data_IF_759758087754
#
_entry.id   IF_759758087754
#
_cell.length_a   1.000
_cell.length_b   1.000
_cell.length_c   1.000
_cell.angle_alpha   90.00
_cell.angle_beta   90.00
_cell.angle_gamma   90.00
#
_symmetry.space_group_name_H-M   'P 1'
#
loop_
_entity.id
_entity.type
_entity.pdbx_description
1 polymer ?
#
# COMPACT_ATOMS: atom_id res chain seq x y z
N UNK A 1 -6.29 12.25 -19.01
CA UNK A 1 -5.92 11.06 -18.14
C UNK A 1 -6.30 10.06 -18.54
N UNK A 2 -7.27 9.04 -18.91
CA UNK A 2 -7.37 8.31 -19.50
C UNK A 2 -6.90 8.07 -21.50
N UNK A 3 -6.76 9.14 -22.23
CA UNK A 3 -6.77 9.07 -23.30
C UNK A 3 -5.19 8.87 -23.34
N UNK A 4 -4.50 9.37 -21.94
CA UNK A 4 -2.73 9.34 -22.47
C UNK A 4 -2.37 7.66 -21.99
N UNK A 5 -3.09 7.03 -21.22
CA UNK A 5 -2.27 5.58 -20.80
C UNK A 5 -3.09 4.69 -21.35
N UNK A 6 -2.36 3.76 -21.95
CA UNK A 6 -3.01 2.76 -23.07
C UNK A 6 -2.27 1.19 -22.51
N UNK A 7 -2.75 0.55 -21.24
CA UNK A 7 -1.87 -0.66 -21.56
C UNK A 7 -3.23 -1.72 -20.88
N UNK A 8 -3.17 -3.10 -20.99
CA UNK A 8 -3.51 -4.13 -20.95
C UNK A 8 -4.28 -4.38 -19.87
N UNK A 9 -3.85 -4.24 -18.30
CA UNK A 9 -3.71 -4.34 -16.88
C UNK A 9 -4.83 -2.85 -16.81
N UNK A 10 -4.80 -1.75 -17.61
CA UNK A 10 -5.38 -0.46 -17.10
C UNK A 10 -7.12 -0.62 -18.18
N UNK A 11 -7.99 -0.35 -17.12
CA UNK A 11 -9.72 0.15 -17.74
C UNK A 11 -9.28 1.26 -19.02
N UNK A 12 -9.54 1.07 -20.06
CA UNK A 12 -9.75 2.00 -21.47
C UNK A 12 -11.44 2.57 -21.32
N UNK A 13 -11.55 3.80 -21.10
CA UNK A 13 -12.60 4.45 -21.44
C UNK A 13 -12.79 4.11 -23.05
N UNK A 14 -14.35 3.59 -23.31
CA UNK A 14 -14.28 3.47 -24.78
C UNK A 14 -15.28 4.82 -25.00
N UNK A 15 -16.24 5.68 -24.57
CA UNK A 15 -16.86 6.27 -24.47
C UNK A 15 -16.65 7.67 -23.40
N UNK A 16 -17.67 8.68 -23.49
CA UNK A 16 -18.15 9.49 -22.27
C UNK A 16 -19.60 10.00 -23.27
N UNK A 17 -20.66 10.56 -22.34
CA UNK A 17 -21.94 11.04 -22.64
C UNK A 17 -21.69 12.69 -21.60
N UNK A 18 -21.93 13.82 -21.90
CA UNK A 18 -22.28 15.21 -21.60
C UNK A 18 -23.44 15.91 -22.08
N UNK A 19 -24.12 15.96 -21.05
CA UNK A 19 -25.16 16.44 -21.13
C UNK A 19 -25.77 17.68 -20.02
N UNK A 20 -26.60 18.94 -20.44
CA UNK A 20 -26.68 19.96 -18.82
C UNK A 20 -27.04 19.05 -17.58
N UNK A 21 -27.32 18.17 -17.93
CA UNK A 21 -27.66 17.34 -16.18
C UNK A 21 -26.83 16.01 -15.82
N UNK A 22 -26.46 15.71 -16.83
CA UNK A 22 -25.82 14.14 -17.00
C UNK A 22 -24.09 13.96 -17.53
N UNK A 23 -23.85 13.60 -16.22
CA UNK A 23 -22.31 13.30 -16.86
C UNK A 23 -21.86 11.37 -16.95
N UNK A 24 -21.59 10.87 -17.88
CA UNK A 24 -21.24 9.21 -18.24
C UNK A 24 -20.46 8.72 -18.34
N UNK A 25 -19.83 7.51 -18.45
CA UNK A 25 -18.46 7.23 -18.86
C UNK A 25 -18.76 5.99 -19.05
N UNK A 26 -18.33 5.40 -20.11
CA UNK A 26 -18.45 3.56 -20.75
C UNK A 26 -17.20 3.52 -21.05
N UNK A 27 -17.55 2.11 -20.40
CA UNK A 27 -16.35 1.33 -19.95
C UNK A 27 -16.59 -0.07 -20.69
N UNK A 28 -15.64 -0.78 -20.98
CA UNK A 28 -15.36 -2.43 -21.31
C UNK A 28 -16.68 -3.22 -20.38
N UNK A 29 -17.15 -3.92 -20.35
CA UNK A 29 -17.61 -4.68 -19.36
C UNK A 29 -16.96 -5.64 -19.07
N UNK A 30 -16.73 -5.79 -17.89
CA UNK A 30 -15.63 -6.82 -16.86
C UNK A 30 -16.42 -7.78 -16.77
N UNK A 31 -16.30 -8.66 -16.96
CA UNK A 31 -17.11 -10.12 -16.74
C UNK A 31 -17.48 -10.73 -15.94
N UNK A 32 -16.35 -10.62 -14.83
CA UNK A 32 -15.80 -11.32 -13.54
C UNK A 32 -15.99 -10.13 -12.19
N UNK A 33 -16.11 -8.88 -12.80
CA UNK A 33 -16.49 -8.19 -11.86
C UNK A 33 -15.44 -7.16 -11.44
N UNK A 34 -15.88 -7.01 -9.80
CA UNK A 34 -14.23 -6.60 -8.98
C UNK A 34 -13.25 -7.79 -8.12
N UNK A 35 -12.71 -7.71 -7.98
CA UNK A 35 -11.46 -8.41 -6.59
C UNK A 35 -12.06 -8.72 -5.84
N UNK A 36 -12.87 -7.69 -5.21
CA UNK A 36 -13.52 -7.27 -3.87
C UNK A 36 -14.78 -8.25 -4.02
N UNK A 37 -15.32 -7.51 -4.50
CA UNK A 37 -16.87 -9.17 -5.53
C UNK A 37 -16.44 -10.34 -5.66
N UNK A 38 -15.75 -10.67 -6.12
CA UNK A 38 -15.35 -12.39 -6.15
C UNK A 38 -14.53 -12.78 -4.50
N UNK A 39 -14.31 -11.85 -3.73
CA UNK A 39 -13.40 -12.34 -2.33
C UNK A 39 -14.93 -12.46 -1.88
N UNK A 40 -15.90 -11.39 -1.52
CA UNK A 40 -16.87 -10.69 -0.40
C UNK A 40 -18.31 -11.50 -0.77
N UNK A 41 -18.35 -11.10 -2.22
CA UNK A 41 -19.38 -10.47 -2.42
C UNK A 41 -20.31 -11.54 -3.28
N UNK A 42 -19.37 -12.67 -3.40
CA UNK A 42 -19.94 -13.80 -4.54
C UNK A 42 -21.18 -14.31 -4.34
N UNK A 43 -21.77 -14.95 -5.04
CA UNK A 43 -23.44 -15.77 -5.16
C UNK A 43 -22.56 -17.44 -4.53
N UNK A 44 -23.11 -17.73 -3.47
CA UNK A 44 -23.47 -18.72 -2.58
C UNK A 44 -22.65 -20.01 -3.73
N UNK A 45 -23.37 -19.97 -5.13
CA UNK A 45 -22.76 -21.19 -5.85
C UNK A 45 -21.26 -20.80 -6.46
N UNK A 46 -20.90 -19.41 -6.25
CA UNK A 46 -19.92 -19.35 -7.41
C UNK A 46 -18.14 -19.88 -6.46
N UNK A 47 -17.45 -20.17 -7.42
CA UNK A 47 -16.36 -20.52 -6.66
C UNK A 47 -15.40 -19.67 -5.75
N UNK A 48 -14.56 -19.75 -4.96
CA UNK A 48 -13.71 -18.69 -4.82
C UNK A 48 -12.39 -18.61 -6.04
N UNK A 49 -12.07 -17.30 -5.33
CA UNK A 49 -10.76 -17.07 -6.58
C UNK A 49 -9.54 -18.09 -5.92
N UNK A 50 -9.00 -18.92 -6.47
CA UNK A 50 -8.25 -19.97 -6.29
C UNK A 50 -6.95 -18.74 -6.32
N UNK A 51 -5.70 -19.87 -5.26
CA UNK A 51 -4.49 -19.42 -5.42
C UNK A 51 -4.16 -18.73 -6.14
N UNK A 52 -3.45 -19.76 -7.24
CA UNK A 52 -2.87 -19.28 -8.83
C UNK A 52 -3.76 -18.06 -9.87
N UNK A 53 -4.61 -17.51 -9.56
CA UNK A 53 -5.37 -16.34 -10.23
C UNK A 53 -5.03 -15.47 -9.18
N UNK A 54 -4.93 -15.58 -7.75
CA UNK A 54 -4.61 -14.45 -6.77
C UNK A 54 -3.45 -13.67 -7.26
N UNK A 55 -2.62 -14.74 -7.43
CA UNK A 55 -1.30 -14.67 -8.00
C UNK A 55 -0.97 -13.52 -9.25
N UNK A 56 -1.60 -13.88 -10.09
CA UNK A 56 -1.98 -13.37 -11.43
C UNK A 56 -2.41 -11.74 -11.49
N UNK A 57 -3.18 -11.99 -10.18
CA UNK A 57 -4.28 -10.69 -9.92
C UNK A 57 -3.10 -9.47 -9.53
N UNK A 58 -2.40 -10.17 -8.48
CA UNK A 58 -1.59 -9.39 -7.51
C UNK A 58 -0.56 -8.69 -9.08
N UNK A 59 0.37 -9.87 -9.99
CA UNK A 59 1.26 -9.52 -10.70
C UNK A 59 0.75 -8.18 -11.97
N UNK A 60 -0.65 -8.84 -12.91
CA UNK A 60 -1.23 -7.76 -13.60
C UNK A 60 -1.61 -6.68 -13.09
N UNK A 61 -2.24 -6.41 -12.08
CA UNK A 61 -2.34 -4.93 -11.51
C UNK A 61 -1.17 -4.39 -11.15
N UNK A 62 -0.23 -5.14 -10.44
CA UNK A 62 1.09 -4.05 -10.72
C UNK A 62 1.98 -3.71 -11.54
N UNK A 63 1.75 -4.23 -13.05
CA UNK A 63 1.98 -4.48 -14.07
C UNK A 63 1.57 -2.61 -14.64
N UNK A 64 0.19 -2.96 -14.32
CA UNK A 64 -1.16 -1.74 -14.85
C UNK A 64 -0.50 -0.11 -14.10
N UNK A 65 -0.16 -0.61 -12.68
CA UNK A 65 0.44 0.88 -11.54
C UNK A 65 1.97 0.87 -12.38
N UNK A 66 2.61 0.37 -12.64
CA UNK A 66 3.92 0.64 -13.20
C UNK A 66 4.47 1.26 -14.18
N UNK A 67 3.19 0.74 -15.33
CA UNK A 67 3.22 1.51 -16.50
C UNK A 67 2.61 2.80 -16.17
N UNK A 68 1.83 3.57 -15.05
CA UNK A 68 0.80 4.96 -14.56
C UNK A 68 2.59 5.30 -14.24
N UNK A 69 2.78 4.69 -13.45
CA UNK A 69 4.13 5.39 -12.97
C UNK A 69 5.53 5.87 -13.71
N UNK A 70 5.47 4.76 -14.64
CA UNK A 70 7.53 4.77 -15.28
C UNK A 70 7.14 5.20 -16.70
N UNK A 71 6.00 4.93 -17.06
CA UNK A 71 5.45 4.99 -18.43
C UNK A 71 4.26 5.91 -18.99
N UNK A 72 3.99 6.66 -18.44
CA UNK A 72 3.04 8.00 -18.84
C UNK A 72 4.03 9.00 -18.76
N UNK A 73 3.68 10.21 -19.12
CA UNK A 73 4.12 11.21 -19.27
C UNK A 73 3.34 12.42 -19.53
N UNK A 74 2.89 13.33 -18.73
CA UNK A 74 3.42 13.19 -16.94
C UNK A 74 3.33 11.93 -16.64
N UNK A 75 3.65 11.38 -15.43
CA UNK A 75 3.44 10.29 -14.17
C UNK A 75 2.00 10.39 -14.01
N UNK A 76 1.52 8.99 -13.53
CA UNK A 76 -0.28 9.43 -13.21
C UNK A 76 -0.37 8.92 -11.98
N UNK A 77 -0.68 9.19 -10.96
CA UNK A 77 -0.93 8.76 -9.76
C UNK A 77 -2.52 8.21 -9.23
N UNK A 78 -2.34 7.19 -9.36
CA UNK A 78 -4.20 6.84 -9.31
C UNK A 78 -4.73 7.41 -7.56
N UNK A 79 -4.19 7.32 -6.37
CA UNK A 79 -4.51 7.38 -5.40
C UNK A 79 -6.10 6.56 -5.02
N UNK A 80 -6.33 5.22 -5.75
CA UNK A 80 -7.48 4.46 -4.76
C UNK A 80 -7.33 3.28 -4.83
N UNK A 81 -5.94 2.48 -5.19
CA UNK A 81 -6.02 1.25 -5.32
C UNK A 81 -6.31 0.65 -4.11
N UNK A 82 -7.37 -0.49 -5.01
CA UNK A 82 -7.54 -1.31 -3.44
C UNK A 82 -8.72 -2.48 -4.37
N UNK A 83 -9.01 -3.44 -3.86
CA UNK A 83 -9.43 -4.71 -4.20
C UNK A 83 -10.92 -3.99 -5.11
N UNK A 84 -11.44 -3.15 -4.82
CA UNK A 84 -12.65 -2.97 -5.28
C UNK A 84 -12.79 -2.33 -6.87
N UNK A 85 -11.14 -1.87 -7.23
CA UNK A 85 -11.04 -1.18 -8.20
C UNK A 85 -9.78 -1.71 -8.91
N UNK A 86 -10.06 -3.29 -8.97
CA UNK A 86 -9.33 -3.61 -9.89
C UNK A 86 -10.37 -5.02 -10.16
N UNK A 87 -10.55 -4.70 -11.46
CA UNK A 87 -11.58 -5.28 -12.31
C UNK A 87 -11.25 -6.44 -12.72
N UNK A 88 -11.87 -7.72 -13.58
CA UNK A 88 -11.68 -9.14 -13.79
C UNK A 88 -11.95 -9.06 -14.99
N UNK A 89 -11.50 -9.56 -16.08
CA UNK A 89 -11.79 -9.81 -17.67
C UNK A 89 -12.97 -10.95 -17.58
N UNK A 90 -12.96 -11.21 -18.60
CA UNK A 90 -13.22 -13.20 -18.81
C UNK A 90 -12.08 -13.70 -18.45
N UNK A 91 -10.68 -13.77 -18.36
CA UNK A 91 -9.62 -14.76 -18.13
C UNK A 91 -9.84 -14.58 -16.97
N UNK A 92 -10.15 -13.67 -15.87
CA UNK A 92 -9.91 -13.54 -14.90
C UNK A 92 -8.17 -12.45 -15.00
N UNK A 93 -7.95 -11.88 -15.88
CA UNK A 93 -6.59 -10.87 -15.86
C UNK A 93 -7.55 -9.72 -15.23
N UNK A 94 -6.07 -8.75 -14.21
CA UNK A 94 -6.29 -8.18 -13.89
C UNK A 94 -6.22 -6.82 -14.40
N UNK A 95 -7.81 -5.62 -14.24
CA UNK A 95 -7.48 -4.28 -15.09
C UNK A 95 -7.97 -3.22 -13.91
N UNK A 96 -6.81 -2.44 -13.47
CA UNK A 96 -6.83 -1.37 -12.59
C UNK A 96 -7.82 -0.07 -13.32
N UNK A 97 -9.11 -0.07 -12.86
CA UNK A 97 -9.75 1.11 -13.20
C UNK A 97 -10.03 1.98 -12.23
N UNK A 98 -11.25 2.91 -12.11
CA UNK A 98 -11.55 3.88 -11.42
C UNK A 98 -10.40 4.95 -11.54
N UNK A 99 -10.93 5.85 -12.39
CA UNK A 99 -9.42 7.08 -12.43
C UNK A 99 -9.98 8.39 -11.55
N UNK A 100 -10.67 8.26 -10.98
CA UNK A 100 -11.72 9.18 -10.88
C UNK A 100 -10.92 10.59 -9.77
N UNK A 101 -10.21 10.06 -9.17
CA UNK A 101 -8.97 10.60 -8.33
C UNK A 101 -7.69 10.44 -8.68
N UNK A 102 -7.44 10.35 -9.83
CA UNK A 102 -6.42 10.06 -10.40
C UNK A 102 -5.40 11.86 -10.52
N UNK A 103 -4.32 11.82 -10.63
CA UNK A 103 -3.49 12.88 -10.67
C UNK A 103 -2.40 13.16 -11.40
N UNK A 104 -2.21 13.65 -12.08
CA UNK A 104 -0.90 13.96 -13.37
C UNK A 104 0.26 14.68 -12.26
N UNK A 105 1.87 14.22 -12.41
CA UNK A 105 3.04 14.42 -11.89
C UNK A 105 4.11 14.48 -12.83
N UNK A 106 4.95 15.73 -13.02
CA UNK A 106 5.95 15.84 -13.60
C UNK A 106 6.74 14.71 -13.14
N UNK A 107 7.60 14.59 -14.35
CA UNK A 107 8.94 13.60 -13.87
C UNK A 107 10.11 14.22 -13.08
N UNK A 108 9.93 15.33 -12.65
CA UNK A 108 10.91 16.61 -11.81
C UNK A 108 10.38 16.57 -10.66
N UNK A 109 8.78 16.52 -10.17
CA UNK A 109 8.16 16.35 -8.78
C UNK A 109 8.36 15.11 -7.83
N UNK A 110 8.67 15.93 -6.65
CA UNK A 110 8.28 14.27 -5.41
C UNK A 110 7.16 13.97 -5.34
N UNK A 111 6.49 14.80 -5.64
CA UNK A 111 4.77 15.18 -5.03
C UNK A 111 3.97 15.86 -5.51
N UNK A 112 2.82 15.40 -5.82
CA UNK A 112 1.73 16.47 -5.82
C UNK A 112 1.09 17.07 -4.45
N UNK A 113 1.14 18.19 -4.20
CA UNK A 113 0.07 19.03 -3.34
C UNK A 113 -1.05 18.48 -3.47
N UNK A 114 -2.13 18.17 -2.90
CA UNK A 114 -3.57 17.94 -3.08
C UNK A 114 -4.48 17.53 -2.14
N UNK A 115 -5.49 17.77 -1.98
CA UNK A 115 -6.51 17.57 -1.07
C UNK A 115 -6.70 15.88 -1.05
N UNK A 116 -6.69 15.50 0.52
CA UNK A 116 -6.90 13.81 0.53
C UNK A 116 -7.89 13.78 0.27
N UNK A 117 -8.09 12.25 -0.82
CA UNK A 117 -8.48 11.49 -1.04
C UNK A 117 -8.59 10.21 -1.32
N UNK A 118 -8.81 9.57 -1.12
CA UNK A 118 -9.03 8.14 -1.48
C UNK A 118 -9.91 7.06 -0.34
N UNK A 119 -9.45 6.03 -0.18
CA UNK A 119 -10.08 4.73 0.61
C UNK A 119 -9.72 4.75 2.03
N UNK A 120 -10.45 5.00 3.13
CA UNK A 120 -9.73 4.97 4.46
C UNK A 120 -9.14 3.29 4.67
N UNK A 121 -8.00 2.87 5.00
CA UNK A 121 -7.17 1.95 5.15
C UNK A 121 -6.36 1.77 4.18
N UNK A 122 -6.58 2.22 3.15
CA UNK A 122 -5.81 2.25 1.17
C UNK A 122 -4.72 3.39 1.71
N UNK A 123 -5.09 4.50 2.75
CA UNK A 123 -4.14 6.02 2.39
C UNK A 123 -2.88 5.87 3.16
N UNK A 124 -2.22 6.44 2.27
CA UNK A 124 -0.43 6.23 3.37
C UNK A 124 -0.50 7.46 4.32
N UNK A 125 0.39 6.98 5.22
CA UNK A 125 0.03 8.12 6.42
C UNK A 125 0.63 9.10 6.43
N UNK A 126 1.87 9.25 5.20
CA UNK A 126 2.60 10.63 4.81
C UNK A 126 1.67 11.29 3.96
N UNK A 127 0.69 10.93 3.92
CA UNK A 127 -0.04 11.49 2.80
C UNK A 127 -1.42 12.34 3.74
N UNK A 128 -1.62 11.44 4.60
CA UNK A 128 -3.06 11.77 5.45
C UNK A 128 -2.46 13.05 6.15
N UNK A 129 -0.72 12.70 6.47
CA UNK A 129 -0.52 14.00 7.61
C UNK A 129 0.23 15.43 6.62
N UNK A 130 0.31 15.15 5.04
CA UNK A 130 0.72 16.38 4.47
C UNK A 130 0.00 16.55 3.75
N UNK A 131 -1.10 15.64 3.24
CA UNK A 131 -1.79 16.54 1.85
C UNK A 131 -0.65 16.22 0.48
N UNK A 132 0.72 15.17 0.72
CA UNK A 132 1.65 14.92 -0.63
C UNK A 132 1.48 14.27 -0.56
N UNK A 133 0.65 13.86 -2.07
CA UNK A 133 0.53 12.24 -2.89
C UNK A 133 1.73 12.15 -3.92
N UNK A 134 2.14 10.79 -4.18
CA UNK A 134 3.16 10.20 -4.95
C UNK A 134 3.35 9.08 -5.31
N UNK A 135 3.83 8.90 -6.30
CA UNK A 135 3.61 7.23 -6.86
C UNK A 135 3.68 6.17 -5.56
N UNK A 136 4.38 6.46 -4.08
CA UNK A 136 4.83 5.90 -2.98
C UNK A 136 3.27 5.49 -2.25
N UNK A 137 2.54 6.65 -2.47
CA UNK A 137 1.02 6.80 -1.92
C UNK A 137 0.20 5.32 -2.85
N UNK A 138 0.22 5.37 -4.08
CA UNK A 138 -0.18 4.25 -4.78
C UNK A 138 0.48 2.70 -4.38
N UNK A 139 2.01 2.83 -4.11
CA UNK A 139 2.45 1.82 -3.35
C UNK A 139 2.27 1.12 -2.04
N UNK A 140 2.08 2.18 -1.48
CA UNK A 140 1.03 1.94 -0.37
C UNK A 140 0.09 1.46 -0.47
N UNK A 141 -1.32 2.15 -1.16
CA UNK A 141 -2.27 1.12 -1.16
C UNK A 141 -2.47 0.00 -2.39
N UNK A 142 -1.45 -0.50 -2.92
CA UNK A 142 -1.25 -1.43 -3.22
C UNK A 142 -0.68 -2.85 -2.43
N UNK A 143 -0.16 -2.36 -1.46
CA UNK A 143 0.64 -3.50 -0.32
C UNK A 143 -0.39 -3.59 0.49
N UNK A 144 -1.75 -3.08 0.67
CA UNK A 144 -2.53 -3.09 1.58
C UNK A 144 -3.73 -3.76 0.90
N UNK A 145 -4.40 -3.62 -0.92
CA UNK A 145 -4.74 -4.42 -1.49
C UNK A 145 -4.28 -5.92 -1.65
N UNK A 146 -3.16 -6.20 -1.38
CA UNK A 146 -2.30 -7.34 -1.24
C UNK A 146 -2.53 -8.19 -0.15
N UNK A 147 -2.61 -7.37 0.71
CA UNK A 147 -3.33 -7.99 2.30
C UNK A 147 -4.94 -8.46 2.06
N UNK A 148 -5.79 -7.55 1.42
CA UNK A 148 -7.12 -7.84 0.93
C UNK A 148 -7.31 -9.07 0.12
N UNK A 149 -6.65 -9.27 -0.86
CA UNK A 149 -6.59 -10.59 -2.19
C UNK A 149 -5.58 -11.51 -0.88
N UNK A 150 -5.07 -11.98 -0.26
CA UNK A 150 -4.27 -12.77 0.80
C UNK A 150 -5.83 -13.44 1.71
N UNK A 151 -6.33 -12.51 2.29
CA UNK A 151 -7.24 -12.57 3.54
C UNK A 151 -8.63 -12.70 2.95
N UNK A 152 -8.72 -12.55 1.97
CA UNK A 152 -10.20 -12.24 1.29
C UNK A 152 -11.08 -11.25 2.22
N UNK A 153 -10.00 -10.44 3.07
CA UNK A 153 -11.11 -9.30 4.23
C UNK A 153 -10.93 -8.01 3.51
N UNK A 154 -11.53 -7.18 4.19
CA UNK A 154 -11.47 -5.20 3.71
C UNK A 154 -10.04 -4.94 4.80
N UNK A 155 -9.41 -3.90 4.24
CA UNK A 155 -8.74 -3.54 4.89
C UNK A 155 -8.97 -2.76 6.29
N UNK A 156 -10.17 -2.53 6.48
CA UNK A 156 -10.88 -1.71 7.74
C UNK A 156 -11.40 -3.14 8.62
N UNK A 157 -11.73 -4.54 8.36
CA UNK A 157 -11.64 -5.53 8.82
C UNK A 157 -10.62 -6.18 9.73
N UNK A 158 -9.66 -6.14 8.98
CA UNK A 158 -8.43 -6.18 9.19
C UNK A 158 -7.72 -5.72 10.78
N UNK A 159 -7.64 -4.67 10.26
CA UNK A 159 -7.73 -3.37 11.23
C UNK A 159 -8.30 -3.70 12.38
N UNK A 160 -9.40 -4.21 12.98
CA UNK A 160 -10.55 -4.52 13.70
C UNK A 160 -10.32 -5.82 14.24
N UNK A 161 -9.59 -6.32 13.25
CA UNK A 161 -8.95 -8.00 14.61
C UNK A 161 -7.77 -7.80 14.92
N UNK A 162 -6.78 -6.90 14.25
CA UNK A 162 -5.76 -6.44 14.92
C UNK A 162 -5.79 -5.44 16.65
N UNK A 163 -7.00 -4.77 16.41
CA UNK A 163 -7.16 -4.05 17.70
C UNK A 163 -7.96 -4.90 18.79
N UNK A 164 -8.33 -6.35 18.55
CA UNK A 164 -9.09 -7.23 19.42
C UNK A 164 -7.64 -7.69 19.69
N UNK A 165 -6.54 -7.78 19.24
CA UNK A 165 -5.18 -7.99 20.40
C UNK A 165 -4.15 -7.04 20.62
N UNK A 166 -4.87 -5.68 20.81
CA UNK A 166 -4.41 -3.92 21.07
C UNK A 166 -2.68 -3.89 20.12
N UNK A 167 -3.25 -4.45 18.75
CA UNK A 167 -2.08 -4.15 17.99
C UNK A 167 -2.63 -3.68 16.11
N UNK A 168 -1.29 -2.78 15.62
CA UNK A 168 -1.53 -2.18 14.85
C UNK A 168 -1.80 -3.53 13.41
N UNK A 169 -2.51 -3.19 12.41
CA UNK A 169 -2.90 -4.03 11.07
C UNK A 169 -1.23 -4.62 10.94
N UNK A 170 -0.61 -3.60 10.48
CA UNK A 170 0.86 -4.00 9.88
C UNK A 170 1.54 -4.98 11.16
N UNK A 171 1.74 -4.25 11.92
CA UNK A 171 2.63 -5.39 13.26
C UNK A 171 1.99 -6.47 13.59
N UNK A 172 0.68 -6.72 13.42
CA UNK A 172 -0.41 -7.84 13.41
C UNK A 172 0.24 -8.96 12.52
N UNK A 173 0.38 -8.12 11.04
CA UNK A 173 0.25 -8.73 9.92
C UNK A 173 2.15 -10.07 10.13
N UNK A 174 3.27 -9.03 10.24
CA UNK A 174 4.54 -8.77 10.57
C UNK A 174 4.32 -9.83 12.54
N UNK A 175 3.36 -10.12 12.69
CA UNK A 175 3.83 -11.08 13.91
C UNK A 175 3.54 -12.71 14.00
N UNK A 176 2.56 -12.48 13.02
CA UNK A 176 1.46 -13.78 12.50
C UNK A 176 2.65 -14.33 11.73
N UNK A 177 3.85 -13.73 10.51
CA UNK A 177 4.91 -13.91 9.66
C UNK A 177 5.63 -14.53 10.50
N UNK A 178 6.37 -14.00 11.49
CA UNK A 178 7.29 -14.50 12.40
C UNK A 178 7.00 -15.82 13.24
N UNK A 179 5.74 -15.49 13.46
CA UNK A 179 5.48 -16.84 14.31
C UNK A 179 5.06 -17.96 13.22
N UNK A 180 4.83 -17.99 11.91
CA UNK A 180 4.26 -18.82 10.85
C UNK A 180 3.11 -19.60 10.89
N UNK A 181 2.66 -18.72 11.77
CA UNK A 181 1.00 -19.00 11.98
C UNK A 181 -0.12 -18.50 10.71
N UNK A 182 0.85 -18.98 8.95
CA UNK A 182 -0.06 -17.90 8.32
C UNK A 182 -1.57 -18.32 8.03
N UNK A 183 -1.90 -19.37 8.57
CA UNK A 183 -3.55 -19.85 8.38
C UNK A 183 -4.59 -19.19 9.35
N UNK A 184 -4.07 -17.91 10.34
CA UNK A 184 -4.77 -17.70 10.62
C UNK A 184 -5.08 -16.04 9.79
N UNK A 185 -3.75 -15.67 8.72
CA UNK A 185 -4.11 -14.65 7.82
C UNK A 185 -4.92 -14.84 6.42
N UNK A 186 -4.60 -16.57 6.12
CA UNK A 186 -5.25 -16.76 4.87
C UNK A 186 -6.76 -17.08 4.39
N UNK A 187 -7.08 -16.63 3.35
CA UNK A 187 -8.67 -16.59 3.25
C UNK A 187 -8.81 -17.70 3.31
N UNK A 188 -10.07 -18.63 4.41
CA UNK A 188 -10.58 -19.94 4.51
C UNK A 188 -11.06 -20.64 3.74
N UNK A 189 -11.33 -19.52 2.93
CA UNK A 189 -11.99 -20.14 1.29
C UNK A 189 -11.58 -20.66 0.10
N UNK A 190 -10.07 -21.10 0.70
CA UNK A 190 -8.53 -21.15 -0.41
C UNK A 190 -8.62 -22.51 -0.03
N UNK A 191 -9.22 -22.97 1.17
CA UNK A 191 -9.42 -25.13 2.32
C UNK A 191 -7.44 -25.08 2.01
N UNK A 192 -6.61 -24.71 2.35
CA UNK A 192 -5.68 -25.18 1.83
C UNK A 192 -4.64 -25.31 0.45
N UNK A 193 -5.82 -24.78 -0.11
CA UNK A 193 -5.21 -25.21 -1.53
C UNK A 193 -4.39 -24.15 -1.82
N UNK A 194 -3.40 -23.33 -1.52
CA UNK A 194 -2.07 -22.69 -1.87
C UNK A 194 -0.59 -23.39 -1.48
N UNK A 195 0.33 -22.69 -1.85
CA UNK A 195 1.44 -23.43 -1.59
C UNK A 195 2.34 -21.81 -0.75
N UNK A 196 2.40 -22.32 0.86
CA UNK A 196 3.22 -21.66 1.80
C UNK A 196 3.83 -20.67 1.41
N UNK A 197 5.06 -21.02 0.84
CA UNK A 197 6.10 -20.06 0.44
C UNK A 197 5.41 -19.17 -0.67
N UNK A 198 4.98 -19.35 -1.46
CA UNK A 198 3.92 -18.41 -2.31
C UNK A 198 3.51 -17.07 -1.24
N UNK A 199 2.33 -18.19 -0.52
CA UNK A 199 1.70 -16.50 0.16
C UNK A 199 2.78 -16.06 1.10
N UNK A 200 3.99 -16.35 1.77
CA UNK A 200 4.72 -15.89 2.45
C UNK A 200 5.30 -14.84 1.58
N UNK A 201 5.52 -15.40 0.35
CA UNK A 201 6.31 -14.21 -0.64
C UNK A 201 5.61 -13.33 -0.79
N UNK A 202 4.04 -13.12 -1.07
CA UNK A 202 3.08 -12.31 -1.45
C UNK A 202 2.87 -11.26 0.25
N UNK A 203 2.64 -12.14 1.02
CA UNK A 203 3.01 -10.91 2.31
C UNK A 203 4.11 -10.25 2.28
N UNK A 204 5.27 -10.54 2.53
CA UNK A 204 6.36 -9.76 2.06
C UNK A 204 6.55 -8.70 1.03
N UNK A 205 5.99 -9.06 0.36
CA UNK A 205 5.81 -7.36 -0.91
C UNK A 205 4.95 -6.91 -0.41
N UNK A 206 4.06 -7.20 0.66
CA UNK A 206 2.78 -6.26 0.86
C UNK A 206 3.44 -5.15 1.76
N UNK A 207 4.28 -6.17 2.97
CA UNK A 207 4.94 -5.32 3.92
C UNK A 207 5.95 -4.62 3.71
N UNK A 208 6.58 -5.09 2.58
CA UNK A 208 7.93 -4.01 1.76
C UNK A 208 7.12 -2.75 1.34
N UNK A 209 5.64 -2.83 0.40
CA UNK A 209 4.80 -1.70 -0.01
C UNK A 209 4.25 -0.48 0.86
N UNK A 210 4.31 -1.23 2.14
CA UNK A 210 3.54 -0.57 3.63
C UNK A 210 3.98 0.18 4.48
N UNK A 211 5.74 0.17 3.85
CA UNK A 211 6.57 0.56 5.32
C UNK A 211 6.23 2.04 5.30
N UNK A 212 6.34 2.14 6.27
CA UNK A 212 6.14 3.79 7.08
C UNK A 212 7.20 5.21 6.16
N UNK A 213 8.06 4.66 5.87
CA UNK A 213 9.02 5.72 5.19
C UNK A 213 8.30 5.33 3.66
N UNK A 214 8.63 6.16 2.75
CA UNK A 214 8.05 6.23 1.07
C UNK A 214 9.29 5.89 0.74
N UNK A 215 10.74 6.33 1.17
CA UNK A 215 11.51 6.35 0.57
C UNK A 215 11.98 4.94 0.40
N UNK A 216 11.74 4.45 1.19
CA UNK A 216 11.95 2.81 1.70
C UNK A 216 11.21 1.68 0.78
N UNK A 217 10.17 1.93 0.40
CA UNK A 217 8.50 1.60 -0.27
C UNK A 217 9.43 1.28 -1.79
N UNK A 218 9.30 -0.01 -2.46
CA UNK A 218 9.70 -0.37 -3.62
C UNK A 218 8.92 0.48 -4.46
N UNK A 219 9.81 1.24 -5.95
CA UNK A 219 8.87 0.97 -6.52
C UNK A 219 8.15 0.16 -7.26
N UNK A 220 6.84 0.33 -8.21
CA UNK A 220 6.05 -0.82 -8.34
C UNK A 220 6.54 -1.34 -9.72
N UNK A 221 7.92 -0.82 -10.43
CA UNK A 221 8.80 -1.61 -11.00
C UNK A 221 9.46 -2.80 -10.85
N UNK A 222 10.00 -2.55 -9.47
CA UNK A 222 10.59 -3.31 -8.43
C UNK A 222 9.37 -4.66 -7.90
N UNK A 223 8.35 -4.31 -7.53
CA UNK A 223 7.01 -4.74 -6.64
C UNK A 223 7.22 -6.03 -8.44
N UNK A 224 6.98 -5.60 -9.25
CA UNK A 224 6.46 -6.34 -10.34
C UNK A 224 7.86 -7.51 -10.77
N UNK A 225 9.03 -6.70 -10.69
CA UNK A 225 10.40 -7.95 -10.91
C UNK A 225 10.02 -8.92 -9.42
N UNK A 226 9.76 -8.48 -7.90
CA UNK A 226 9.66 -9.20 -6.98
C UNK A 226 8.52 -10.49 -7.42
N UNK A 227 7.55 -10.00 -7.81
CA UNK A 227 6.61 -11.13 -8.17
C UNK A 227 6.49 -11.83 -9.09
N UNK A 228 7.84 -11.70 -10.11
CA UNK A 228 8.28 -12.47 -11.35
C UNK A 228 9.39 -13.08 -10.70
N UNK A 229 9.45 -13.32 -9.52
CA UNK A 229 10.58 -14.21 -8.38
C UNK A 229 12.19 -13.32 -8.89
N UNK A 230 12.30 -12.28 -8.34
CA UNK A 230 13.22 -11.47 -9.18
C UNK A 230 13.83 -10.59 -7.78
N UNK A 231 14.68 -10.66 -6.47
CA UNK A 231 15.15 -9.43 -5.79
C UNK A 231 14.53 -9.93 -4.53
N UNK A 232 13.18 -10.43 -4.09
CA UNK A 232 12.66 -10.45 -3.11
C UNK A 232 13.37 -10.83 -2.00
N UNK A 233 14.32 -11.59 -2.04
CA UNK A 233 14.81 -12.14 -0.80
C UNK A 233 16.14 -11.38 -0.38
N UNK A 234 16.64 -10.68 -1.18
CA UNK A 234 17.98 -9.72 -0.85
C UNK A 234 17.16 -8.57 0.06
N UNK A 235 16.10 -8.00 -0.56
CA UNK A 235 15.29 -7.19 -0.76
C UNK A 235 14.46 -6.79 0.88
N UNK A 236 13.94 -8.64 1.40
CA UNK A 236 13.45 -8.91 2.75
C UNK A 236 14.51 -8.87 3.76
N UNK A 237 15.59 -9.26 3.67
CA UNK A 237 16.85 -9.42 4.45
C UNK A 237 17.09 -8.07 4.77
N UNK A 238 17.85 -7.33 3.41
CA UNK A 238 17.88 -5.79 4.14
C UNK A 238 16.80 -5.28 5.05
N UNK A 239 15.37 -5.16 4.78
CA UNK A 239 14.76 -4.57 5.46
C UNK A 239 14.42 -5.70 7.09
N UNK A 240 14.55 -6.69 7.26
CA UNK A 240 14.58 -7.01 8.87
C UNK A 240 16.18 -6.94 9.27
N UNK A 241 17.09 -6.73 8.80
CA UNK A 241 18.20 -5.57 9.40
C UNK A 241 17.83 -4.42 9.99
N UNK A 242 17.17 -3.79 9.31
CA UNK A 242 17.36 -2.51 9.23
C UNK A 242 15.88 -2.34 10.23
N UNK A 243 14.53 -3.37 10.37
CA UNK A 243 13.46 -3.67 11.74
C UNK A 243 14.60 -3.83 12.88
N UNK A 244 15.43 -5.15 13.32
CA UNK A 244 16.22 -5.34 14.39
C UNK A 244 17.01 -3.93 14.84
N UNK A 245 17.45 -3.29 13.88
CA UNK A 245 18.17 -1.79 14.37
C UNK A 245 17.33 -0.94 15.17
N UNK A 246 15.94 -0.66 14.47
CA UNK A 246 14.68 -0.06 14.62
C UNK A 246 14.20 -0.17 16.14
N UNK A 247 13.65 -1.59 16.40
CA UNK A 247 13.89 -2.40 17.57
C UNK A 247 14.71 -2.19 18.74
N UNK A 248 16.09 -2.32 18.79
CA UNK A 248 17.00 -1.67 19.60
C UNK A 248 17.26 -0.41 20.00
N UNK A 249 17.15 0.49 19.26
CA UNK A 249 16.55 1.84 19.71
C UNK A 249 15.71 2.69 19.92
N UNK A 250 14.31 1.92 19.85
CA UNK A 250 13.22 2.15 20.70
C UNK A 250 13.36 1.47 21.98
N UNK A 251 13.64 0.57 21.71
CA UNK A 251 14.24 0.08 23.50
C UNK A 251 15.01 0.21 23.72
N UNK A 252 16.35 1.32 23.50
CA UNK A 252 17.62 1.70 24.33
C UNK A 252 16.64 2.98 25.40
N UNK A 253 17.15 2.51 26.74
CA UNK A 253 15.94 3.63 27.81
C UNK A 253 16.59 4.56 27.53
N UNK A 254 15.77 5.57 27.27
CA UNK A 254 15.71 7.49 27.72
C UNK A 254 16.79 7.82 28.43
N UNK A 255 18.41 7.93 28.65
CA UNK A 255 19.58 7.96 29.27
C UNK A 255 18.83 9.75 29.74
N UNK A 256 18.34 10.02 30.78
CA UNK A 256 18.08 11.25 31.20
C UNK A 256 19.73 11.71 31.03
N UNK A 257 19.93 13.22 30.29
CA UNK A 257 20.94 13.67 30.65
C UNK A 257 21.01 14.27 31.75
N UNK A 258 21.23 13.57 33.35
CA UNK A 258 21.93 13.77 34.56
C UNK A 258 23.47 14.38 33.93
N UNK A 259 23.23 15.79 33.97
CA UNK A 259 25.01 16.55 34.05
C UNK A 259 24.79 18.13 34.31
N UNK A 260 24.36 18.01 35.34
CA UNK A 260 23.86 19.42 35.93
C UNK A 260 25.36 19.08 36.90
N UNK A 261 26.79 19.03 37.27
CA UNK A 261 27.55 19.13 38.27
C UNK A 261 27.28 20.58 38.96
N UNK A 262 26.61 20.45 39.80
CA UNK A 262 26.96 21.76 40.41
C UNK A 262 28.25 21.71 41.41
N UNK A 263 28.89 22.78 41.09
CA UNK A 263 29.65 23.46 41.87
C UNK A 263 30.85 24.44 41.29
N UNK A 264 30.40 25.69 41.56
CA UNK A 264 31.02 26.54 42.67
C UNK A 264 30.94 27.41 43.18
N UNK A 265 29.63 28.23 44.51
CA UNK A 265 29.91 28.80 45.04
C UNK A 265 31.32 29.90 45.09
N UNK A 266 31.28 31.51 45.29
CA UNK A 266 31.83 32.55 45.36
C UNK A 266 32.11 33.20 44.14
N UNK A 267 31.79 34.22 44.00
CA UNK A 267 32.45 35.41 43.92
C UNK A 267 31.73 36.44 43.66
N UNK A 268 32.06 37.16 44.45
CA UNK A 268 31.19 38.83 45.54
C UNK A 268 30.35 38.84 44.52
N UNK A 269 29.14 39.78 44.65
CA UNK A 269 28.15 41.47 44.39
C UNK A 269 29.42 42.24 44.45
N UNK A 270 28.47 43.55 43.60
CA UNK A 270 29.09 44.39 43.33
C UNK A 270 29.68 44.91 42.02
N UNK A 271 29.14 45.13 40.54
CA UNK A 271 28.75 46.91 40.85
C UNK A 271 27.75 47.32 39.67
N UNK A 272 26.83 48.28 39.53
CA UNK A 272 26.35 49.17 38.48
C UNK A 272 25.99 49.07 37.01
N UNK A 273 24.94 49.15 37.21
CA UNK A 273 23.74 50.02 36.89
C UNK A 273 24.07 51.28 35.49
N UNK A 274 23.48 50.89 34.41
CA UNK A 274 22.73 51.89 33.65
C UNK A 274 23.73 52.47 32.31
N UNK A 275 23.32 53.17 31.43
CA UNK A 275 21.28 53.69 31.24
C UNK A 275 21.10 53.01 29.97
N UNK A 276 19.88 53.93 29.48
CA UNK A 276 18.90 53.54 28.39
C UNK A 276 19.32 54.60 27.11
#
# INVERSE_FOLDING_TARGET
MISMAVHRNLLRLRGFCMTPTERLLVYPYMANGSVASCLRERPENAPPLDWPTRRRIALGSARGLSYLHDHCDPKIIHRDVKAANILLDEEFEAVVGDFGLAKLMDYKDTHVTTAVRGTIGHIAPEYLSTGKSSEKTDVFGYGIMLLELITGQRAFDLARLANDDDVMLLDWVKGLLKEKKLEMLVDPDLQNNYVEPEVESLIQVALLCTQGSPGERPKMSEVVRMLEGDGLAERWEEWQKVEVVRQDMEMAPHRNPEWIVDSTDNLRADELSGPR
#
